data_IF_087519608777
#
_entry.id   IF_087519608777
#
_cell.length_a   1.000
_cell.length_b   1.000
_cell.length_c   1.000
_cell.angle_alpha   90.00
_cell.angle_beta   90.00
_cell.angle_gamma   90.00
#
_symmetry.space_group_name_H-M   'P 1'
#
loop_
_entity.id
_entity.type
_entity.pdbx_description
1 polymer ?
#
# COMPACT_ATOMS: atom_id res chain seq x y z
N UNK A 1 1.90 1.68 21.40
CA UNK A 1 2.17 2.76 22.33
C UNK A 1 2.75 2.54 23.98
N UNK A 2 1.92 2.02 23.88
CA UNK A 2 2.65 1.08 25.45
C UNK A 2 3.78 0.58 25.83
N UNK A 3 4.50 -0.43 24.86
CA UNK A 3 5.87 -0.92 25.09
C UNK A 3 6.40 0.74 24.56
N UNK A 4 6.09 1.46 23.43
CA UNK A 4 7.64 2.44 23.38
C UNK A 4 7.70 3.44 24.89
N UNK A 5 6.38 3.83 25.40
CA UNK A 5 6.42 4.67 26.42
C UNK A 5 7.14 4.07 27.87
N UNK A 6 7.22 2.46 28.11
CA UNK A 6 7.68 2.11 28.92
C UNK A 6 9.12 1.76 28.71
N UNK A 7 9.69 1.70 27.59
CA UNK A 7 11.47 1.21 27.14
C UNK A 7 11.67 2.59 26.79
N UNK A 8 11.34 3.93 26.27
CA UNK A 8 11.60 4.76 25.86
C UNK A 8 11.44 5.95 26.34
N UNK A 9 10.10 6.39 27.14
CA UNK A 9 9.44 7.24 27.74
C UNK A 9 8.78 8.54 27.15
N UNK A 10 8.98 7.95 25.40
CA UNK A 10 8.33 8.69 24.63
C UNK A 10 7.37 7.49 23.43
N UNK A 11 6.80 8.67 22.55
CA UNK A 11 6.44 7.68 21.50
C UNK A 11 6.81 7.35 20.07
N UNK A 12 8.35 8.89 19.87
CA UNK A 12 8.70 9.08 18.95
C UNK A 12 10.15 8.64 18.95
N UNK A 13 10.57 7.61 17.94
CA UNK A 13 11.52 6.79 17.99
C UNK A 13 12.32 7.09 16.62
N UNK A 14 13.38 7.24 16.60
CA UNK A 14 14.38 7.41 15.54
C UNK A 14 14.73 6.20 15.02
N UNK A 15 14.12 6.07 13.61
CA UNK A 15 14.79 4.67 12.95
C UNK A 15 15.42 4.83 11.69
N UNK A 16 16.88 4.57 11.46
CA UNK A 16 17.47 4.91 10.39
C UNK A 16 17.69 6.41 10.02
N UNK A 17 17.32 7.08 11.30
CA UNK A 17 17.39 8.86 10.82
C UNK A 17 16.17 9.33 10.82
N UNK A 18 14.99 8.43 10.33
CA UNK A 18 13.50 8.88 10.49
C UNK A 18 12.67 9.02 11.35
N UNK A 19 12.32 9.89 12.07
CA UNK A 19 11.29 10.04 12.83
C UNK A 19 10.20 9.47 13.25
N UNK A 20 9.35 8.29 13.70
CA UNK A 20 8.46 7.87 13.57
C UNK A 20 7.64 8.09 14.80
N UNK A 21 6.34 8.53 14.85
CA UNK A 21 5.58 8.17 16.30
C UNK A 21 4.36 7.31 16.44
N UNK A 22 4.62 6.42 17.52
CA UNK A 22 4.03 4.95 17.59
C UNK A 22 2.95 5.80 18.50
N UNK A 23 2.18 6.67 18.59
CA UNK A 23 1.01 7.47 19.02
C UNK A 23 -0.31 6.92 18.32
N UNK A 24 -0.97 6.41 19.07
CA UNK A 24 -2.41 6.02 18.27
C UNK A 24 -3.15 7.43 18.34
N UNK A 25 -4.42 7.82 17.02
CA UNK A 25 -4.46 6.46 16.51
C UNK A 25 -3.66 6.50 15.16
N UNK A 26 -3.64 4.89 14.69
CA UNK A 26 -2.56 4.65 13.47
C UNK A 26 -3.54 5.45 12.12
N UNK A 27 -3.00 5.88 10.97
CA UNK A 27 -3.82 6.12 9.84
C UNK A 27 -4.01 5.23 9.63
N UNK A 28 -5.18 4.55 8.92
CA UNK A 28 -6.35 3.66 8.18
C UNK A 28 -6.01 4.19 6.68
N UNK A 29 -6.20 3.24 6.06
CA UNK A 29 -5.85 3.61 3.98
C UNK A 29 -6.38 1.96 3.92
N UNK A 30 -7.60 2.35 2.63
CA UNK A 30 -7.25 1.26 1.85
C UNK A 30 -5.99 0.50 0.61
N UNK A 31 -5.92 -0.64 0.08
CA UNK A 31 -5.18 -0.61 -0.54
C UNK A 31 -5.56 0.39 -2.05
N UNK A 32 -6.77 0.31 -2.24
CA UNK A 32 -7.21 1.31 -3.42
C UNK A 32 -6.98 2.87 -3.12
N UNK A 33 -7.40 3.00 -1.84
CA UNK A 33 -6.85 4.55 -1.59
C UNK A 33 -5.89 5.04 -1.80
N UNK A 34 -4.67 4.04 -0.92
CA UNK A 34 -2.84 4.29 -1.24
C UNK A 34 -2.63 4.13 -3.21
N UNK A 35 -3.19 3.14 -3.65
CA UNK A 35 -3.29 3.43 -5.31
C UNK A 35 -3.34 4.72 -5.36
N UNK A 36 -4.62 5.23 -5.41
CA UNK A 36 -5.40 6.31 -5.33
C UNK A 36 -4.54 7.52 -4.99
N UNK A 37 -3.24 7.54 -4.10
CA UNK A 37 -2.57 8.59 -3.62
C UNK A 37 -1.08 8.58 -3.93
N UNK A 38 -0.99 7.72 -4.37
CA UNK A 38 0.27 7.32 -4.64
C UNK A 38 0.82 7.00 -5.86
N UNK A 39 0.07 6.91 -6.97
CA UNK A 39 -0.25 6.14 -8.36
C UNK A 39 -1.01 7.32 -9.33
N UNK A 40 -1.85 7.82 -8.53
CA UNK A 40 -2.66 8.38 -9.08
C UNK A 40 -4.10 7.86 -9.76
N UNK A 41 -3.89 6.50 -9.64
CA UNK A 41 -4.72 6.02 -10.43
C UNK A 41 -6.22 5.58 -9.60
N UNK A 42 -7.66 5.56 -9.98
CA UNK A 42 -8.73 5.36 -9.11
C UNK A 42 -9.34 4.16 -9.45
N UNK A 43 -9.04 2.73 -8.90
CA UNK A 43 -8.91 1.45 -8.84
C UNK A 43 -10.67 1.68 -8.65
N UNK A 44 -11.40 2.27 -7.81
CA UNK A 44 -12.59 2.23 -7.63
C UNK A 44 -13.38 2.23 -8.92
N UNK A 45 -12.96 2.89 -9.94
CA UNK A 45 -13.38 2.89 -11.48
C UNK A 45 -13.29 1.98 -12.23
N UNK A 46 -12.32 1.03 -12.01
CA UNK A 46 -11.55 -0.36 -12.90
C UNK A 46 -12.17 -1.29 -12.17
N UNK A 47 -13.59 -2.06 -13.54
CA UNK A 47 -14.60 -2.47 -12.94
C UNK A 47 -14.17 -4.24 -13.82
N UNK A 48 -13.04 -3.70 -14.89
CA UNK A 48 -12.68 -5.02 -15.80
C UNK A 48 -10.95 -4.84 -15.50
N UNK A 49 -10.40 -6.57 -15.30
CA UNK A 49 -9.05 -6.76 -15.47
C UNK A 49 -8.58 -6.31 -16.39
N UNK A 50 -8.80 -6.13 -17.97
CA UNK A 50 -8.31 -5.62 -19.00
C UNK A 50 -7.48 -4.38 -19.01
N UNK A 51 -8.61 -3.55 -18.47
CA UNK A 51 -8.49 -1.72 -17.85
C UNK A 51 -6.99 -1.89 -16.90
N UNK A 52 -7.20 -2.87 -16.16
CA UNK A 52 -5.92 -2.59 -15.07
C UNK A 52 -5.17 -3.14 -15.86
N UNK A 53 -4.73 -4.25 -16.43
CA UNK A 53 -3.67 -4.78 -17.25
C UNK A 53 -2.85 -3.75 -18.32
N UNK A 54 -3.89 -2.56 -18.54
CA UNK A 54 -3.33 -1.41 -19.96
C UNK A 54 -3.10 -0.63 -18.66
N UNK A 55 -3.58 0.00 -17.68
CA UNK A 55 -2.58 0.84 -16.94
C UNK A 55 -1.33 0.21 -16.41
N UNK A 56 -1.20 -1.11 -16.06
CA UNK A 56 0.28 -1.85 -15.24
C UNK A 56 0.90 -1.75 -16.65
N UNK A 57 0.52 -1.81 -17.61
CA UNK A 57 1.40 -1.58 -19.16
C UNK A 57 1.61 -0.29 -18.90
N UNK A 58 0.68 0.70 -18.58
CA UNK A 58 1.12 1.86 -19.36
C UNK A 58 2.36 2.16 -17.97
N UNK A 59 1.91 1.74 -16.86
CA UNK A 59 2.73 2.26 -16.09
C UNK A 59 3.73 1.78 -15.61
N UNK A 60 4.31 0.62 -16.65
CA UNK A 60 5.45 -0.41 -16.81
C UNK A 60 5.75 -1.27 -15.20
N UNK A 61 5.03 -1.30 -14.86
CA UNK A 61 5.15 -1.89 -13.30
C UNK A 61 5.72 -3.28 -13.41
N UNK A 62 6.29 -3.74 -12.36
CA UNK A 62 7.49 -5.01 -12.70
C UNK A 62 6.34 -5.72 -12.02
N UNK A 63 5.54 -6.80 -12.63
CA UNK A 63 4.93 -7.55 -12.22
C UNK A 63 5.54 -9.19 -12.33
N UNK A 64 5.50 -10.16 -10.72
CA UNK A 64 6.03 -11.39 -10.67
C UNK A 64 5.49 -12.32 -11.95
N UNK A 65 4.52 -12.30 -12.02
CA UNK A 65 3.24 -12.87 -12.86
C UNK A 65 2.84 -12.34 -14.40
N UNK A 66 2.88 -12.61 -15.16
CA UNK A 66 2.88 -12.88 -16.67
C UNK A 66 1.19 -11.55 -16.61
N UNK A 67 1.16 -10.52 -17.21
CA UNK A 67 0.20 -9.69 -17.37
C UNK A 67 -1.75 -10.27 -17.40
N UNK A 68 -1.41 -10.92 -18.35
CA UNK A 68 -2.75 -12.53 -19.07
C UNK A 68 -2.84 -12.48 -17.90
N UNK A 69 -2.34 -13.44 -16.86
CA UNK A 69 -3.08 -13.94 -15.67
C UNK A 69 -3.07 -12.92 -14.69
N UNK A 70 -2.55 -11.86 -14.63
CA UNK A 70 -3.10 -11.07 -13.55
C UNK A 70 -4.41 -10.56 -13.85
N UNK A 71 -5.16 -10.67 -12.02
CA UNK A 71 -6.63 -10.34 -11.87
C UNK A 71 -6.20 -8.63 -11.55
N UNK A 72 -7.07 -8.14 -11.64
CA UNK A 72 -7.59 -6.64 -10.61
C UNK A 72 -6.89 -6.48 -9.44
N UNK A 73 -6.71 -7.55 -8.50
CA UNK A 73 -6.04 -7.74 -7.63
C UNK A 73 -4.51 -7.73 -7.32
N UNK A 74 -4.18 -8.48 -8.20
CA UNK A 74 -2.78 -8.70 -8.29
C UNK A 74 -2.08 -7.34 -8.98
N UNK A 75 -2.87 -6.55 -9.78
CA UNK A 75 -2.02 -5.44 -10.08
C UNK A 75 -2.18 -3.93 -9.31
N UNK A 76 -3.53 -4.02 -8.77
CA UNK A 76 -3.58 -2.97 -7.33
C UNK A 76 -2.23 -3.67 -6.22
N UNK A 77 -1.69 -4.48 -5.82
CA UNK A 77 -1.02 -5.06 -5.57
C UNK A 77 0.52 -4.56 -5.94
N UNK A 78 0.71 -4.89 -7.10
CA UNK A 78 1.83 -4.69 -7.56
C UNK A 78 1.96 -2.70 -7.66
N UNK A 79 1.17 -1.96 -7.59
CA UNK A 79 1.31 -0.42 -7.48
C UNK A 79 1.05 0.07 -6.01
N UNK A 80 0.89 -0.86 -5.65
CA UNK A 80 1.03 -0.70 -3.83
C UNK A 80 2.49 -1.02 -3.38
N UNK A 81 2.98 -2.23 -3.79
CA UNK A 81 4.30 -2.53 -3.49
C UNK A 81 5.15 -1.19 -4.22
N UNK A 82 4.87 -1.00 -5.20
CA UNK A 82 5.94 -0.36 -6.30
C UNK A 82 5.72 1.47 -5.93
N UNK A 83 4.42 2.16 -5.97
CA UNK A 83 4.26 2.95 -5.56
C UNK A 83 4.19 3.44 -4.02
N UNK A 84 3.10 2.67 -3.44
CA UNK A 84 2.43 2.66 -2.16
C UNK A 84 3.62 2.48 -0.44
N UNK A 85 4.32 1.56 -0.35
CA UNK A 85 5.35 0.72 -0.08
C UNK A 85 6.22 1.82 0.34
N UNK A 86 7.21 2.74 -0.46
CA UNK A 86 7.55 3.48 0.00
C UNK A 86 7.70 5.30 0.72
N UNK A 87 5.91 5.20 0.56
CA UNK A 87 5.48 6.53 1.53
C UNK A 87 5.13 5.87 3.00
N UNK A 88 5.05 4.91 2.77
CA UNK A 88 4.48 4.42 4.41
C UNK A 88 5.46 4.32 5.55
N UNK A 89 6.10 5.84 5.40
CA UNK A 89 6.97 6.22 6.54
C UNK A 89 6.12 5.84 8.16
N UNK A 90 5.40 6.70 8.51
CA UNK A 90 4.44 6.16 9.86
C UNK A 90 3.88 5.08 9.52
N UNK A 91 3.30 4.70 11.09
CA UNK A 91 2.66 3.62 11.46
C UNK A 91 0.85 4.01 10.44
N UNK A 92 0.88 3.30 9.64
CA UNK A 92 -0.41 3.16 8.63
C UNK A 92 -0.87 1.13 8.53
N UNK A 93 -2.09 1.47 9.07
CA UNK A 93 -2.58 0.13 8.87
C UNK A 93 -3.42 0.00 8.05
N UNK A 94 -3.08 -0.73 6.34
CA UNK A 94 -3.43 -1.00 5.34
C UNK A 94 -4.44 -2.04 5.45
N UNK A 95 -5.35 -1.62 4.89
CA UNK A 95 -6.63 -2.64 5.01
C UNK A 95 -6.92 -2.73 3.43
N UNK A 96 -8.52 -3.63 3.77
CA UNK A 96 -9.01 -4.12 2.46
C UNK A 96 -8.73 -4.44 1.09
N UNK A 97 -7.48 -6.02 1.65
CA UNK A 97 -6.44 -6.46 0.45
C UNK A 97 -8.01 -7.43 -0.43
N UNK A 98 -7.68 -7.24 -1.59
CA UNK A 98 -8.23 -7.83 -2.37
C UNK A 98 -8.23 -9.04 -2.03
N UNK A 99 -9.79 -9.83 -1.92
CA UNK A 99 -10.14 -11.53 -1.76
C UNK A 99 -8.48 -12.18 -2.49
N UNK A 100 -8.70 -11.98 -3.69
CA UNK A 100 -7.50 -12.93 -4.64
C UNK A 100 -5.93 -12.90 -4.35
N UNK A 101 -5.32 -11.85 -3.32
CA UNK A 101 -4.16 -12.21 -2.76
C UNK A 101 -4.37 -12.17 -1.18
N UNK A 102 -5.46 -12.34 -0.44
CA UNK A 102 -5.95 -12.63 0.72
C UNK A 102 -6.15 -14.41 1.04
N UNK A 103 -5.71 -15.05 1.19
CA UNK A 103 -6.16 -16.88 0.70
C UNK A 103 -6.94 -17.03 2.19
#
# INVERSE_FOLDING_TARGET
SKICQELYGTTKIVYQGTEIDFKPPWRRLTMTEAVKQYANIDFDKIESDDEARDIAKKLNINIKKQLKDCTKGDILNALFEEYGEKNLIQPTLLIDYPVEISP
#
